data_IF_277009574740
#
_entry.id   IF_277009574740
#
_cell.length_a   1.000
_cell.length_b   1.000
_cell.length_c   1.000
_cell.angle_alpha   90.00
_cell.angle_beta   90.00
_cell.angle_gamma   90.00
#
_symmetry.space_group_name_H-M   'P 1'
#
loop_
_entity.id
_entity.type
_entity.pdbx_description
1 polymer ?
#
# COMPACT_ATOMS: atom_id res chain seq x y z
N UNK A 1 -21.98 -15.41 6.87
CA UNK A 1 -20.64 -15.02 7.09
C UNK A 1 -19.77 -16.04 7.66
N UNK A 2 -18.64 -16.56 7.32
CA UNK A 2 -18.36 -17.81 8.52
C UNK A 2 -17.28 -17.13 8.97
N UNK A 3 -17.63 -16.85 10.49
CA UNK A 3 -16.61 -16.20 11.03
C UNK A 3 -15.96 -17.73 12.33
N UNK A 4 -14.36 -17.59 12.36
CA UNK A 4 -13.60 -18.12 13.44
C UNK A 4 -12.91 -17.25 14.15
N UNK A 5 -12.66 -17.78 15.56
CA UNK A 5 -11.90 -17.02 16.68
C UNK A 5 -10.81 -18.19 17.20
N UNK A 6 -9.46 -17.38 16.52
CA UNK A 6 -8.43 -17.53 16.93
C UNK A 6 -7.61 -17.34 17.47
N UNK A 7 -6.27 -17.86 18.17
CA UNK A 7 -5.78 -17.02 19.57
C UNK A 7 -4.40 -16.66 18.65
N UNK A 8 -3.28 -15.51 18.80
CA UNK A 8 -2.19 -15.48 18.12
C UNK A 8 -1.04 -16.07 19.19
N UNK A 9 -0.98 -17.33 18.67
CA UNK A 9 0.31 -18.13 19.56
C UNK A 9 1.91 -17.44 19.62
N UNK A 10 1.88 -16.38 19.01
CA UNK A 10 3.40 -15.33 19.30
C UNK A 10 3.42 -13.94 19.02
N UNK A 11 4.45 -13.99 18.63
CA UNK A 11 5.07 -12.18 19.28
C UNK A 11 5.04 -11.61 17.76
N UNK A 12 5.09 -12.54 16.88
CA UNK A 12 5.26 -12.19 15.35
C UNK A 12 4.13 -11.27 14.80
N UNK A 13 3.24 -11.07 15.49
CA UNK A 13 2.07 -9.79 14.74
C UNK A 13 1.71 -8.50 15.22
N UNK A 14 2.93 -8.11 16.96
CA UNK A 14 2.73 -6.96 17.57
C UNK A 14 3.61 -6.04 16.70
N UNK A 15 2.42 -5.00 16.95
CA UNK A 15 1.81 -4.69 17.55
C UNK A 15 0.21 -4.79 17.39
N UNK A 16 -0.14 -5.23 16.21
CA UNK A 16 -1.47 -5.46 15.75
C UNK A 16 -1.82 -6.34 16.19
N UNK A 17 -1.52 -7.84 16.81
CA UNK A 17 -2.03 -8.35 17.55
C UNK A 17 -0.92 -9.22 18.86
N UNK A 18 -1.32 -8.83 19.98
CA UNK A 18 -0.41 -9.23 21.12
C UNK A 18 -0.36 -10.88 21.39
N UNK A 19 0.34 -11.24 21.78
CA UNK A 19 0.36 -12.69 22.52
C UNK A 19 -0.43 -13.09 23.01
N UNK A 20 -1.38 -13.96 22.80
CA UNK A 20 -2.70 -15.09 22.89
C UNK A 20 -3.81 -13.96 22.85
N UNK A 21 -3.55 -13.22 22.18
CA UNK A 21 -5.06 -12.13 21.84
C UNK A 21 -6.08 -13.32 20.96
N UNK A 22 -7.05 -12.79 20.94
CA UNK A 22 -8.09 -13.95 20.38
C UNK A 22 -8.34 -12.79 19.11
N UNK A 23 -8.43 -13.45 17.89
CA UNK A 23 -8.72 -12.78 17.00
C UNK A 23 -9.85 -13.22 16.24
N UNK A 24 -10.69 -11.96 15.58
CA UNK A 24 -11.82 -12.76 15.08
C UNK A 24 -11.49 -12.61 13.32
N UNK A 25 -11.77 -13.57 12.70
CA UNK A 25 -11.41 -14.21 11.18
C UNK A 25 -12.48 -14.69 10.18
N UNK A 26 -12.67 -13.62 9.26
CA UNK A 26 -13.57 -14.21 8.10
C UNK A 26 -13.14 -15.71 7.29
N UNK A 27 -13.72 -16.63 6.86
CA UNK A 27 -13.11 -17.21 5.80
C UNK A 27 -13.48 -16.70 4.56
N UNK A 28 -11.96 -16.61 3.59
CA UNK A 28 -11.99 -16.17 2.46
C UNK A 28 -10.78 -17.35 1.56
N UNK A 29 -11.23 -17.21 0.35
CA UNK A 29 -10.07 -17.82 -0.70
C UNK A 29 -9.30 -16.91 -1.25
N UNK A 30 -8.08 -17.76 -1.57
CA UNK A 30 -6.81 -17.12 -2.41
C UNK A 30 -7.06 -15.68 -2.84
N UNK A 31 -8.24 -15.75 -4.23
CA UNK A 31 -8.49 -15.17 -5.04
C UNK A 31 -9.41 -13.58 -4.02
N UNK A 32 -9.51 -13.95 -2.97
CA UNK A 32 -10.38 -12.46 -2.34
C UNK A 32 -8.78 -11.80 -1.64
N UNK A 33 -7.52 -12.38 -1.57
CA UNK A 33 -6.70 -11.63 -0.94
C UNK A 33 -6.17 -10.53 -1.32
N UNK A 34 -5.66 -9.52 -0.58
CA UNK A 34 -5.38 -8.10 -1.24
C UNK A 34 -4.00 -7.67 -0.43
N UNK A 35 -3.42 -6.94 -1.01
CA UNK A 35 -2.03 -6.49 0.16
C UNK A 35 -2.69 -6.03 1.05
N UNK A 36 -1.83 -5.70 2.12
CA UNK A 36 -2.37 -5.18 3.47
C UNK A 36 -3.44 -6.14 4.79
N UNK A 37 -3.70 -6.96 3.64
CA UNK A 37 -4.73 -8.15 4.28
C UNK A 37 -3.78 -8.79 5.46
N UNK A 38 -4.41 -9.28 6.57
CA UNK A 38 -3.57 -9.93 7.60
C UNK A 38 -4.25 -11.11 7.87
N UNK A 39 -3.52 -12.31 6.93
CA UNK A 39 -4.21 -13.60 6.83
C UNK A 39 -3.97 -14.74 7.70
N UNK A 40 -4.57 -15.80 7.53
CA UNK A 40 -4.52 -17.29 8.42
C UNK A 40 -3.90 -17.98 7.23
N UNK A 41 -2.91 -18.95 7.76
CA UNK A 41 -2.05 -19.15 6.20
C UNK A 41 -1.54 -20.80 7.07
N UNK A 42 -2.08 -21.50 6.13
CA UNK A 42 -1.06 -22.86 6.51
C UNK A 42 -0.10 -23.24 5.76
N UNK A 43 1.66 -22.98 6.02
CA UNK A 43 2.37 -23.32 5.62
C UNK A 43 3.48 -24.33 5.74
N UNK A 44 2.95 -25.75 5.45
CA UNK A 44 3.73 -27.15 6.26
C UNK A 44 5.32 -26.78 5.49
N UNK A 45 5.74 -26.26 4.48
CA UNK A 45 7.37 -26.29 3.70
C UNK A 45 7.94 -25.29 5.33
N UNK A 46 7.12 -24.76 5.44
CA UNK A 46 8.36 -23.51 6.39
C UNK A 46 7.84 -24.34 8.21
N UNK A 47 7.39 -25.54 8.17
CA UNK A 47 7.53 -26.45 9.18
C UNK A 47 6.80 -25.56 10.51
N UNK A 48 6.45 -24.89 10.68
CA UNK A 48 5.05 -23.99 11.28
C UNK A 48 4.42 -25.50 12.04
N UNK A 49 3.86 -25.70 13.44
CA UNK A 49 3.19 -26.27 13.96
C UNK A 49 2.17 -25.77 13.94
N UNK A 50 1.40 -25.38 12.78
CA UNK A 50 -0.02 -25.67 12.31
C UNK A 50 -0.56 -23.89 11.67
N UNK A 51 -1.87 -23.13 11.77
CA UNK A 51 -1.54 -22.00 10.73
C UNK A 51 -0.63 -21.18 11.65
N UNK A 52 0.02 -20.00 11.15
CA UNK A 52 0.44 -18.80 11.13
C UNK A 52 -0.58 -17.00 10.59
N UNK A 53 -0.09 -16.58 11.32
CA UNK A 53 -1.05 -14.85 10.99
C UNK A 53 0.45 -13.91 10.53
N UNK A 54 0.04 -13.34 9.51
CA UNK A 54 0.66 -12.65 8.29
C UNK A 54 0.35 -11.95 7.58
N UNK A 55 1.57 -10.63 7.65
CA UNK A 55 0.48 -9.33 6.49
C UNK A 55 1.29 -9.68 5.07
N UNK A 56 -0.13 -9.44 4.35
CA UNK A 56 0.37 -9.58 2.60
C UNK A 56 0.65 -8.08 2.33
N UNK A 57 2.37 -8.13 2.06
CA UNK A 57 3.27 -7.14 1.75
C UNK A 57 3.17 -7.24 -0.25
N UNK A 58 3.27 -8.61 -0.71
CA UNK A 58 2.93 -8.64 -2.14
C UNK A 58 1.86 -9.83 -2.47
N UNK A 59 1.32 -9.23 -3.95
CA UNK A 59 0.79 -10.29 -4.39
C UNK A 59 1.05 -10.79 -5.73
N UNK A 60 0.85 -11.39 -6.27
CA UNK A 60 1.44 -11.70 -7.79
C UNK A 60 1.47 -10.55 -8.87
N UNK A 61 2.16 -10.40 -9.40
CA UNK A 61 2.61 -9.92 -9.91
C UNK A 61 3.78 -8.37 -9.30
N UNK A 62 3.87 -8.13 -8.12
CA UNK A 62 4.63 -7.55 -7.77
C UNK A 62 6.09 -7.59 -7.48
N UNK A 63 6.90 -6.87 -7.64
CA UNK A 63 8.21 -6.43 -6.87
C UNK A 63 8.49 -6.15 -5.89
N UNK A 64 8.82 -7.11 -4.89
CA UNK A 64 8.93 -6.38 -3.46
C UNK A 64 10.51 -6.32 -3.03
N UNK A 65 10.64 -5.18 -2.60
CA UNK A 65 12.23 -4.43 -2.02
C UNK A 65 12.50 -4.49 -1.00
N UNK A 66 13.91 -4.64 -0.28
CA UNK A 66 14.25 -3.74 0.88
C UNK A 66 15.82 -4.08 0.99
N UNK A 67 16.34 -2.95 1.32
CA UNK A 67 17.72 -2.24 1.65
C UNK A 67 18.04 -3.12 3.25
N UNK A 68 19.10 -3.32 3.48
CA UNK A 68 19.23 -3.75 5.06
C UNK A 68 18.81 -2.53 6.17
N UNK A 69 18.79 -1.66 5.54
CA UNK A 69 18.40 -0.36 6.68
C UNK A 69 16.94 0.61 6.15
N UNK A 70 16.64 -0.10 4.41
CA UNK A 70 15.91 0.50 4.01
C UNK A 70 14.22 0.99 3.94
N UNK A 71 13.40 1.21 3.68
CA UNK A 71 11.92 1.07 3.65
C UNK A 71 11.52 -0.38 2.73
N UNK A 72 10.59 -1.10 3.13
CA UNK A 72 10.54 -2.13 2.04
C UNK A 72 9.53 -1.36 0.74
N UNK A 73 9.94 -1.55 -0.28
CA UNK A 73 9.50 -0.89 -1.11
C UNK A 73 8.43 -1.98 -2.33
N UNK A 74 6.63 -1.44 -2.63
CA UNK A 74 6.55 -2.35 -3.25
C UNK A 74 6.35 -1.72 -4.90
N UNK A 75 6.70 -2.33 -5.90
CA UNK A 75 6.93 -1.46 -7.54
C UNK A 75 7.65 -0.66 -7.10
N UNK A 76 8.56 -0.22 -6.76
CA UNK A 76 9.45 0.49 -6.47
C UNK A 76 8.90 2.11 -5.60
N UNK A 77 7.55 1.51 -5.11
CA UNK A 77 7.62 2.67 -4.18
C UNK A 77 7.63 2.12 -2.92
N UNK A 78 8.17 3.69 -1.38
CA UNK A 78 8.10 3.27 -0.22
C UNK A 78 6.97 2.59 -0.15
N UNK A 79 6.50 1.43 0.96
CA UNK A 79 5.25 1.29 2.11
C UNK A 79 4.99 2.19 3.22
N UNK A 80 4.27 3.00 3.68
CA UNK A 80 3.60 3.57 4.43
C UNK A 80 3.30 2.17 5.32
N UNK A 81 4.07 1.72 6.48
CA UNK A 81 4.31 1.05 7.42
C UNK A 81 3.72 1.06 8.92
N UNK A 82 2.33 1.98 9.08
CA UNK A 82 2.24 2.41 10.68
C UNK A 82 1.77 1.29 11.46
N UNK A 83 2.07 0.04 10.96
CA UNK A 83 1.44 -1.05 12.00
C UNK A 83 2.96 -1.79 12.23
N UNK A 84 3.95 -1.49 11.85
CA UNK A 84 5.34 -2.31 11.77
C UNK A 84 5.70 -1.55 13.21
N UNK A 85 6.28 -2.61 14.45
CA UNK A 85 6.84 -2.74 15.97
C UNK A 85 7.73 -1.86 15.43
N UNK A 86 7.89 -0.27 16.37
CA UNK A 86 9.00 0.32 16.40
C UNK A 86 9.54 1.01 15.11
N UNK A 87 8.99 1.02 14.18
CA UNK A 87 9.41 1.54 12.72
C UNK A 87 10.72 0.70 12.17
N UNK A 88 10.75 -0.30 12.57
CA UNK A 88 11.87 -1.62 12.30
C UNK A 88 11.23 -2.21 10.55
N UNK A 89 11.56 -1.60 9.65
CA UNK A 89 11.38 -2.36 8.26
C UNK A 89 11.85 -3.28 7.94
N UNK A 90 12.89 -3.08 7.76
CA UNK A 90 14.08 -4.82 7.50
C UNK A 90 13.67 -5.79 8.54
N UNK A 91 14.68 -5.61 10.11
CA UNK A 91 14.36 -6.84 10.72
C UNK A 91 15.42 -7.84 10.58
N UNK A 92 15.93 -7.72 9.51
CA UNK A 92 17.54 -8.47 9.03
C UNK A 92 18.56 -7.84 9.31
N UNK A 93 19.79 -7.97 8.86
CA UNK A 93 20.85 -7.98 8.06
C UNK A 93 21.28 -8.20 6.76
N UNK A 94 20.62 -8.46 5.73
CA UNK A 94 20.55 -8.69 4.20
C UNK A 94 19.27 -7.98 3.63
N UNK A 95 19.67 -8.01 2.49
CA UNK A 95 18.16 -7.06 1.18
C UNK A 95 18.10 -8.48 0.73
N UNK A 96 16.48 -8.20 0.28
CA UNK A 96 16.12 -8.69 -0.58
C UNK A 96 14.94 -7.97 -2.21
N UNK A 97 15.11 -8.70 -2.86
CA UNK A 97 14.17 -8.32 -3.96
C UNK A 97 13.78 -9.24 -4.68
N UNK A 98 12.38 -9.36 -4.79
CA UNK A 98 11.44 -10.78 -4.89
C UNK A 98 10.35 -10.24 -6.14
N UNK A 99 10.14 -10.81 -7.07
CA UNK A 99 9.19 -11.07 -8.35
C UNK A 99 8.04 -11.42 -7.30
N UNK A 100 7.29 -11.15 -6.86
CA UNK A 100 5.71 -12.67 -6.55
C UNK A 100 5.46 -13.17 -7.68
N UNK A 101 5.30 -14.55 -8.25
CA UNK A 101 4.89 -14.78 -8.98
C UNK A 101 3.02 -14.83 -8.88
N UNK A 102 2.49 -15.12 -9.86
CA UNK A 102 1.30 -14.98 -9.98
C UNK A 102 0.62 -16.30 -9.23
N UNK A 103 -0.90 -16.10 -8.29
CA UNK A 103 -1.19 -16.72 -7.64
C UNK A 103 -0.61 -16.72 -6.07
N UNK A 104 0.89 -16.46 -5.72
CA UNK A 104 1.29 -16.32 -4.65
C UNK A 104 1.24 -14.93 -4.02
N UNK A 105 1.93 -14.71 -2.89
CA UNK A 105 1.98 -13.89 -1.28
C UNK A 105 3.52 -13.68 -1.19
N UNK A 106 3.46 -13.02 -0.62
CA UNK A 106 4.58 -12.35 -0.23
C UNK A 106 4.52 -11.35 1.31
N UNK A 107 4.60 -12.32 2.57
CA UNK A 107 4.35 -11.66 3.57
C UNK A 107 5.37 -11.91 4.79
N UNK A 108 5.06 -10.58 5.67
CA UNK A 108 5.95 -9.97 6.68
C UNK A 108 5.02 -10.31 7.79
N UNK A 109 6.06 -10.57 8.75
CA UNK A 109 5.04 -10.07 10.21
C UNK A 109 5.06 -8.72 10.48
N UNK A 110 4.32 -8.31 11.29
CA UNK A 110 4.31 -6.73 11.90
C UNK A 110 4.97 -6.80 12.73
N UNK A 111 5.83 -7.44 13.31
CA UNK A 111 7.06 -7.68 14.76
C UNK A 111 8.31 -7.70 13.43
N UNK A 112 8.73 -7.61 12.68
CA UNK A 112 9.56 -7.40 11.56
C UNK A 112 11.09 -8.59 12.70
N UNK A 113 11.39 -8.07 13.78
CA UNK A 113 12.51 -8.76 14.20
C UNK A 113 12.38 -10.13 14.89
N UNK A 114 11.16 -10.55 14.91
CA UNK A 114 10.21 -12.09 15.83
C UNK A 114 9.62 -12.66 15.17
N UNK A 115 9.81 -12.57 13.68
CA UNK A 115 8.76 -12.93 12.60
C UNK A 115 9.81 -14.20 11.49
N UNK A 116 9.50 -15.06 11.97
CA UNK A 116 9.87 -15.86 10.91
C UNK A 116 8.95 -15.92 9.36
N UNK A 117 9.23 -15.42 8.48
CA UNK A 117 8.46 -15.31 7.59
C UNK A 117 8.85 -15.17 6.32
N UNK A 118 8.72 -14.81 5.20
CA UNK A 118 9.00 -14.68 3.18
C UNK A 118 10.47 -14.46 3.96
N UNK A 119 11.09 -13.61 4.26
CA UNK A 119 12.02 -12.97 4.34
C UNK A 119 13.39 -14.33 5.22
N UNK A 120 12.44 -14.73 5.44
CA UNK A 120 13.72 -16.48 6.07
C UNK A 120 13.86 -16.95 5.34
N UNK A 121 12.74 -17.61 4.36
CA UNK A 121 12.46 -18.76 3.60
C UNK A 121 12.90 -18.14 1.96
N UNK A 122 13.41 -17.14 1.34
CA UNK A 122 13.82 -16.78 0.61
C UNK A 122 14.58 -17.66 -0.67
N UNK A 123 15.36 -19.05 -0.14
CA UNK A 123 15.91 -19.58 -0.99
C UNK A 123 14.39 -20.47 -1.05
N UNK A 124 13.67 -20.58 -0.23
CA UNK A 124 12.70 -21.60 -1.02
C UNK A 124 11.58 -21.31 -1.78
N UNK A 125 11.73 -20.95 -2.77
CA UNK A 125 10.38 -19.89 -3.79
C UNK A 125 10.32 -18.80 -3.54
N UNK A 126 11.33 -17.98 -3.54
CA UNK A 126 11.80 -16.99 -2.85
C UNK A 126 10.90 -16.20 -1.96
N UNK A 127 11.02 -17.16 -0.88
CA UNK A 127 9.93 -16.75 0.40
C UNK A 127 7.97 -16.97 -0.09
N UNK A 128 8.13 -16.60 -1.37
CA UNK A 128 6.79 -16.67 -1.13
C UNK A 128 5.83 -17.91 -1.18
N UNK A 129 4.10 -17.68 -1.07
CA UNK A 129 3.60 -18.63 -0.60
C UNK A 129 2.04 -18.99 -1.53
N UNK A 130 1.37 -19.75 -1.63
CA UNK A 130 0.67 -20.01 -2.53
C UNK A 130 -0.32 -18.68 -1.64
N UNK A 131 -1.33 -18.26 -2.67
CA UNK A 131 -2.16 -17.98 -2.58
C UNK A 131 -3.94 -18.52 -2.01
N UNK A 132 -3.66 -19.81 -2.43
CA UNK A 132 -4.61 -20.82 -1.54
C UNK A 132 -4.12 -21.59 -0.71
N UNK A 133 -3.38 -21.58 0.00
CA UNK A 133 -2.78 -21.82 1.27
C UNK A 133 -3.06 -21.20 2.54
N UNK A 134 -4.15 -19.76 1.94
CA UNK A 134 -4.78 -19.09 2.74
C UNK A 134 -6.08 -19.40 3.11
N UNK A 135 -6.79 -19.60 4.57
CA UNK A 135 -7.85 -20.03 5.12
C UNK A 135 -8.70 -19.00 5.40
N UNK A 136 -8.35 -17.92 6.09
CA UNK A 136 -9.06 -16.99 6.49
C UNK A 136 -8.30 -15.33 6.41
N UNK A 137 -9.00 -14.18 6.72
CA UNK A 137 -8.54 -12.64 7.02
C UNK A 137 -9.24 -12.52 8.28
N UNK A 138 -8.65 -11.47 9.01
CA UNK A 138 -8.58 -11.09 10.25
C UNK A 138 -9.70 -9.96 10.04
N UNK A 139 -10.65 -9.74 11.01
CA UNK A 139 -11.73 -8.63 10.49
C UNK A 139 -11.37 -7.83 11.63
N UNK A 140 -10.51 -7.95 12.63
CA UNK A 140 -10.73 -7.25 13.92
C UNK A 140 -8.33 -6.98 13.70
N UNK A 141 -8.19 -6.07 14.06
CA UNK A 141 -7.02 -5.17 14.56
C UNK A 141 -6.65 -4.36 15.10
N UNK A 142 -5.76 -3.87 15.57
CA UNK A 142 -6.14 -2.15 16.45
C UNK A 142 -6.10 -1.07 15.08
N UNK A 143 -5.64 -1.24 14.56
CA UNK A 143 -5.48 0.08 12.88
C UNK A 143 -6.68 -0.57 12.03
N UNK A 144 -7.88 -1.39 12.61
CA UNK A 144 -9.42 -1.15 12.20
C UNK A 144 -10.27 0.04 11.94
N UNK A 145 -9.59 1.13 12.62
CA UNK A 145 -10.49 2.32 12.94
C UNK A 145 -9.90 3.57 12.51
N UNK A 146 -9.14 3.38 11.37
CA UNK A 146 -8.62 4.36 10.19
C UNK A 146 -8.48 3.88 8.92
N UNK A 147 -10.07 4.43 8.46
CA UNK A 147 -9.99 4.46 6.97
C UNK A 147 -9.12 5.19 6.22
N UNK A 148 -8.74 3.91 5.51
CA UNK A 148 -7.69 4.19 4.37
C UNK A 148 -7.60 5.13 3.44
N UNK A 149 -8.72 5.97 3.56
CA UNK A 149 -9.52 6.74 2.55
C UNK A 149 -8.35 8.41 2.06
N UNK A 150 -6.99 8.83 3.25
CA UNK A 150 -6.46 9.94 2.66
C UNK A 150 -5.57 9.97 1.57
N UNK A 151 -5.51 8.52 1.17
CA UNK A 151 -4.70 8.32 0.05
C UNK A 151 -4.78 9.56 -1.46
N UNK A 152 -6.18 8.79 -1.86
CA UNK A 152 -7.31 9.58 -2.79
C UNK A 152 -7.49 11.20 -2.64
N UNK A 153 -7.47 11.90 -1.50
CA UNK A 153 -7.46 13.18 -1.91
C UNK A 153 -6.89 13.99 -2.31
N UNK A 154 -4.88 14.11 -2.16
CA UNK A 154 -4.22 14.81 -2.57
C UNK A 154 -4.20 15.09 -3.87
N UNK A 155 -4.58 14.53 -5.10
CA UNK A 155 -4.84 14.10 -6.48
C UNK A 155 -5.64 14.60 -6.49
N UNK A 156 -6.62 14.68 -6.65
CA UNK A 156 -8.28 15.68 -6.62
C UNK A 156 -7.49 16.99 -6.47
N UNK A 157 -7.51 17.41 -4.92
CA UNK A 157 -7.14 18.88 -5.07
C UNK A 157 -6.04 19.34 -6.12
N UNK A 158 -4.80 18.58 -6.24
CA UNK A 158 -4.41 19.19 -7.06
C UNK A 158 -4.57 18.96 -8.52
N UNK A 159 -5.72 18.27 -8.87
CA UNK A 159 -5.89 18.33 -10.51
C UNK A 159 -7.39 19.63 -10.11
N UNK A 160 -8.20 19.79 -9.59
CA UNK A 160 -9.24 21.34 -9.58
C UNK A 160 -8.08 22.34 -9.28
N UNK A 161 -6.90 22.53 -8.26
CA UNK A 161 -5.75 23.91 -8.37
C UNK A 161 -5.52 24.37 -9.87
N UNK A 162 -5.35 22.32 -10.54
CA UNK A 162 -4.70 22.74 -11.84
C UNK A 162 -5.54 22.99 -13.12
N UNK A 163 -6.75 22.94 -12.38
CA UNK A 163 -7.86 23.36 -13.81
C UNK A 163 -8.49 24.96 -13.50
N UNK A 164 -8.16 25.42 -12.35
CA UNK A 164 -8.81 26.47 -12.12
C UNK A 164 -7.75 27.53 -12.66
N UNK A 165 -6.33 27.30 -12.62
CA UNK A 165 -4.97 28.24 -12.93
C UNK A 165 -4.98 28.11 -14.14
N UNK A 166 -5.29 26.96 -15.28
CA UNK A 166 -5.46 27.29 -16.75
C UNK A 166 -6.60 28.13 -17.40
N UNK A 167 -7.62 27.88 -16.87
CA UNK A 167 -8.94 28.42 -17.06
C UNK A 167 -8.66 30.02 -16.46
N UNK A 168 -7.79 30.37 -15.52
CA UNK A 168 -7.77 32.10 -15.13
C UNK A 168 -6.64 32.23 -16.41
N UNK A 169 -5.70 31.72 -16.60
CA UNK A 169 -4.57 32.10 -17.94
C UNK A 169 -5.28 32.18 -19.14
N UNK A 170 -6.45 31.36 -19.74
CA UNK A 170 -6.41 31.87 -20.61
C UNK A 170 -8.04 32.80 -20.63
N UNK A 171 -8.17 33.40 -19.78
CA UNK A 171 -8.94 33.76 -19.58
C UNK A 171 -8.51 35.36 -19.79
N UNK A 172 -7.04 35.65 -19.11
CA UNK A 172 -6.16 36.65 -19.59
C UNK A 172 -5.49 36.77 -20.63
N UNK A 173 -5.37 35.75 -21.49
CA UNK A 173 -5.03 36.16 -23.03
C UNK A 173 -5.66 36.67 -23.85
N UNK A 174 -7.28 36.37 -24.04
CA UNK A 174 -8.38 36.98 -24.66
C UNK A 174 -8.33 38.45 -24.46
N UNK A 175 -8.12 39.22 -23.81
CA UNK A 175 -8.53 40.62 -23.36
C UNK A 175 -7.32 41.51 -24.54
N UNK A 176 -7.86 42.14 -25.33
CA UNK A 176 -7.60 43.14 -26.34
C UNK A 176 -6.83 43.26 -27.20
N UNK A 177 -6.51 43.50 -28.30
CA UNK A 177 -5.68 44.53 -29.28
C UNK A 177 -7.55 45.16 -29.80
N UNK A 178 -7.47 46.13 -29.49
CA UNK A 178 -8.93 46.98 -30.26
C UNK A 178 -7.86 48.02 -30.97
N UNK A 179 -8.13 48.22 -32.15
CA UNK A 179 -7.95 49.10 -33.05
C UNK A 179 -8.55 50.54 -33.10
N UNK A 180 -7.68 51.74 -33.01
CA UNK A 180 -8.36 53.07 -33.20
C UNK A 180 -8.74 53.26 -33.46
N UNK A 181 -10.12 54.34 -33.35
CA UNK A 181 -10.87 54.61 -33.79
C UNK A 181 -10.36 55.97 -35.08
N UNK A 182 -11.38 55.39 -36.32
CA UNK A 182 -11.13 56.62 -37.52
C UNK A 182 -11.59 58.01 -37.33
N UNK A 183 -10.36 58.95 -37.18
CA UNK A 183 -10.42 60.47 -36.70
C UNK A 183 -11.16 60.84 -38.33
N UNK A 184 -11.87 61.65 -37.80
CA UNK A 184 -13.38 62.60 -38.39
C UNK A 184 -12.15 63.76 -39.21
N UNK A 185 -12.51 63.56 -40.43
CA UNK A 185 -12.12 65.00 -41.83
C UNK A 185 -12.60 66.51 -41.10
N UNK A 186 -11.19 66.91 -41.00
CA UNK A 186 -11.76 68.78 -40.73
C UNK A 186 -11.23 69.77 -42.00
N UNK A 187 -12.43 69.91 -42.44
CA UNK A 187 -12.04 70.84 -43.25
C UNK A 187 -11.83 72.13 -43.51
N UNK A 188 -11.14 73.37 -44.53
CA UNK A 188 -10.44 74.75 -44.61
C UNK A 188 -9.70 75.51 -43.63
N UNK A 189 -8.59 76.15 -43.93
CA UNK A 189 -8.54 76.95 -45.13
C UNK A 189 -7.18 77.88 -44.85
N UNK A 190 -6.82 77.77 -46.37
CA UNK A 190 -5.51 78.32 -46.33
C UNK A 190 -4.98 80.08 -46.59
N UNK A 191 -4.02 80.73 -46.11
CA UNK A 191 -3.31 81.60 -47.31
C UNK A 191 -1.98 81.13 -47.14
#
# INVERSE_FOLDING_TARGET
MNIQLLSQPSDAMRPTFEHDNKIVAERIEGNQVRRGDVVVIDIPQWKFSGSVIKRVIGVGGDRVTCAVQGKVTVNGKPLDEPYVLNGVTNGLLRDYDVIVPPGRLFLLGDNRVDSLDSRFHLDMEQGTVPASAVSARTTTGAGALMPYEVSFGAGLIIALAGLIGTVIARAKGRRRIVPAPSGIAVPHDWP
#
